data_IF_780199596160
#
_entry.id   IF_780199596160
#
_cell.length_a   1.000
_cell.length_b   1.000
_cell.length_c   1.000
_cell.angle_alpha   90.00
_cell.angle_beta   90.00
_cell.angle_gamma   90.00
#
_symmetry.space_group_name_H-M   'P 1'
#
loop_
_entity.id
_entity.type
_entity.pdbx_description
1 polymer ?
#
# COMPACT_ATOMS: atom_id res chain seq x y z
N UNK A 1 15.07 13.79 -8.29
CA UNK A 1 15.85 13.18 -7.55
C UNK A 1 14.95 11.42 -7.78
N UNK A 2 15.36 10.16 -7.55
CA UNK A 2 14.61 9.03 -7.75
C UNK A 2 14.35 8.88 -6.22
N UNK A 3 12.64 8.68 -6.49
CA UNK A 3 11.71 8.27 -5.42
C UNK A 3 10.69 7.57 -5.65
N UNK A 4 11.38 6.03 -5.59
CA UNK A 4 10.22 4.94 -6.20
C UNK A 4 10.22 3.94 -4.91
N UNK A 5 9.15 3.29 -4.79
CA UNK A 5 9.03 2.53 -4.01
C UNK A 5 8.19 1.16 -4.23
N UNK A 6 8.61 0.24 -4.58
CA UNK A 6 8.27 -1.59 -4.56
C UNK A 6 7.52 -2.36 -3.73
N UNK A 7 6.23 -2.48 -2.96
CA UNK A 7 5.94 -3.33 -1.96
C UNK A 7 5.21 -4.59 -2.27
N UNK A 8 5.05 -5.77 -2.01
CA UNK A 8 4.40 -6.65 -1.91
C UNK A 8 3.95 -6.87 -0.53
N UNK A 9 2.67 -7.37 -0.88
CA UNK A 9 1.93 -7.27 1.00
C UNK A 9 0.53 -7.55 0.64
N UNK A 10 -0.31 -7.94 1.97
CA UNK A 10 -1.92 -8.66 1.77
C UNK A 10 -2.81 -6.99 1.39
N UNK A 11 -3.81 -7.50 1.02
CA UNK A 11 -4.82 -5.62 0.91
C UNK A 11 -5.78 -6.13 2.55
N UNK A 12 -5.23 -5.41 3.42
CA UNK A 12 -6.78 -5.23 4.72
C UNK A 12 -7.76 -5.07 4.21
N UNK A 13 -7.91 -3.66 3.63
CA UNK A 13 -8.74 -2.57 3.77
C UNK A 13 -8.96 -1.71 2.32
N UNK A 14 -10.01 -1.88 1.52
CA UNK A 14 -9.88 -0.95 0.12
C UNK A 14 -10.97 0.45 0.46
N UNK A 15 -10.52 1.64 0.82
CA UNK A 15 -11.98 2.27 0.98
C UNK A 15 -11.98 3.82 0.37
N UNK A 16 -13.06 4.55 0.20
CA UNK A 16 -12.77 5.63 -0.53
C UNK A 16 -12.96 6.64 0.43
N UNK A 17 -12.04 7.93 0.52
CA UNK A 17 -12.46 9.39 1.47
C UNK A 17 -13.40 10.22 0.84
N UNK A 18 -13.67 10.74 1.84
CA UNK A 18 -14.76 11.87 1.18
C UNK A 18 -14.41 12.91 0.09
N UNK A 19 -13.20 12.97 -0.12
CA UNK A 19 -12.63 13.91 -1.33
C UNK A 19 -12.66 12.63 -2.82
N UNK A 20 -12.99 11.73 -2.61
CA UNK A 20 -12.85 10.77 -3.94
C UNK A 20 -12.05 10.29 -4.08
N UNK A 21 -10.83 10.35 -3.25
CA UNK A 21 -9.79 9.60 -3.11
C UNK A 21 -9.42 8.22 -2.46
N UNK A 22 -9.21 7.07 -3.07
CA UNK A 22 -9.11 5.74 -2.95
C UNK A 22 -7.73 5.27 -2.21
N UNK A 23 -8.22 4.61 -0.70
CA UNK A 23 -7.36 4.01 -0.30
C UNK A 23 -6.85 2.79 -0.33
N UNK A 24 -6.27 2.22 -0.08
CA UNK A 24 -5.24 0.80 -0.05
C UNK A 24 -4.70 0.55 1.52
N UNK A 25 -5.56 -0.45 2.40
CA UNK A 25 -4.02 -0.62 3.78
C UNK A 25 -3.21 -2.14 3.05
N UNK A 26 -2.21 -1.81 2.55
CA UNK A 26 -1.47 -2.48 3.05
C UNK A 26 -0.49 -3.45 4.15
N UNK A 27 -0.46 -5.00 3.95
CA UNK A 27 0.30 -5.46 5.17
C UNK A 27 1.06 -5.72 4.62
N UNK A 28 2.55 -5.88 5.00
CA UNK A 28 3.47 -6.00 4.49
C UNK A 28 3.99 -6.91 5.33
N UNK A 29 4.54 -8.22 5.18
CA UNK A 29 5.10 -8.81 6.62
C UNK A 29 7.04 -8.74 6.52
N UNK A 30 7.39 -8.29 7.30
CA UNK A 30 8.75 -8.49 7.51
C UNK A 30 9.95 -9.48 7.21
N UNK A 31 10.82 -9.19 6.38
CA UNK A 31 11.68 -10.05 5.83
C UNK A 31 12.58 -11.06 7.12
N UNK A 32 12.80 -9.96 8.24
CA UNK A 32 13.11 -10.90 9.29
C UNK A 32 12.71 -10.45 10.21
N UNK A 33 13.03 -11.31 11.38
CA UNK A 33 12.50 -11.64 12.68
C UNK A 33 13.16 -10.57 13.53
N UNK A 34 12.20 -10.70 14.44
CA UNK A 34 12.29 -9.74 15.74
C UNK A 34 12.99 -10.47 16.93
N UNK A 35 13.73 -10.18 17.47
CA UNK A 35 14.60 -10.88 19.21
C UNK A 35 13.44 -11.66 19.40
N UNK A 36 12.61 -11.95 19.81
CA UNK A 36 11.25 -12.92 19.91
C UNK A 36 11.26 -13.72 19.17
N UNK A 37 11.54 -13.87 17.77
CA UNK A 37 11.83 -15.38 16.83
C UNK A 37 10.27 -14.94 16.23
N UNK A 38 9.63 -13.69 16.13
CA UNK A 38 8.40 -13.63 15.53
C UNK A 38 8.51 -12.65 14.12
N UNK A 39 7.77 -13.23 13.08
CA UNK A 39 7.73 -11.99 12.05
C UNK A 39 6.90 -10.88 12.15
N UNK A 40 7.40 -9.86 12.27
CA UNK A 40 6.78 -8.23 12.26
C UNK A 40 6.11 -8.08 11.20
N UNK A 41 4.67 -7.53 11.08
CA UNK A 41 3.90 -6.42 10.02
C UNK A 41 3.55 -5.38 9.98
N UNK A 42 4.00 -4.81 8.99
CA UNK A 42 4.07 -3.27 8.81
C UNK A 42 2.34 -3.01 8.63
N UNK A 43 1.92 -2.00 8.51
CA UNK A 43 0.46 -1.68 7.67
C UNK A 43 0.99 -0.03 7.46
N UNK A 44 0.98 -0.29 5.66
CA UNK A 44 0.98 1.19 5.02
C UNK A 44 -0.09 1.68 4.19
N UNK A 45 -0.43 2.84 4.91
CA UNK A 45 -1.76 3.61 3.53
C UNK A 45 -1.30 4.11 2.38
N UNK A 46 -1.87 3.49 1.40
CA UNK A 46 -1.57 3.52 0.21
C UNK A 46 -2.41 4.17 -0.72
N UNK A 47 -2.25 5.61 -1.01
CA UNK A 47 -3.00 6.57 -1.70
C UNK A 47 -3.57 6.02 -2.87
N UNK A 48 -4.45 6.05 -3.62
CA UNK A 48 -4.35 5.07 -5.29
C UNK A 48 -4.23 6.90 -5.85
N UNK A 49 -3.37 6.92 -7.02
CA UNK A 49 -3.37 7.89 -8.01
C UNK A 49 -4.34 8.13 -9.25
N UNK A 50 -4.72 9.31 -9.91
CA UNK A 50 -4.98 8.99 -11.05
C UNK A 50 -4.89 8.04 -11.81
N UNK A 51 -5.68 6.88 -12.62
CA UNK A 51 -5.57 6.37 -13.59
C UNK A 51 -5.35 5.10 -12.88
N UNK A 52 -5.00 5.01 -11.94
CA UNK A 52 -5.17 3.44 -10.98
C UNK A 52 -6.44 2.99 -10.20
N UNK A 53 -7.57 3.88 -10.19
CA UNK A 53 -8.26 4.00 -9.64
C UNK A 53 -9.57 2.86 -10.00
N UNK A 54 -9.38 2.31 -11.25
CA UNK A 54 -10.34 1.05 -11.62
C UNK A 54 -9.75 -0.21 -10.92
N UNK A 55 -8.01 -0.05 -11.08
CA UNK A 55 -7.88 -1.23 -10.27
C UNK A 55 -8.22 -2.05 -9.08
N UNK A 56 -8.27 -0.99 -8.30
CA UNK A 56 -8.49 -1.12 -6.71
C UNK A 56 -9.93 -2.16 -6.96
N UNK A 57 -10.76 -1.83 -7.82
CA UNK A 57 -11.90 -2.81 -7.59
C UNK A 57 -11.99 -4.00 -7.65
N UNK A 58 -10.84 -4.54 -8.35
CA UNK A 58 -10.65 -5.79 -8.18
C UNK A 58 -9.47 -6.49 -7.25
N UNK A 59 -8.89 -5.12 -6.16
CA UNK A 59 -8.25 -5.32 -4.91
C UNK A 59 -9.46 -6.15 -3.80
N UNK A 60 -9.45 -7.51 -3.69
CA UNK A 60 -10.31 -8.19 -2.51
C UNK A 60 -9.77 -8.32 -0.83
N UNK A 61 -9.98 -8.23 -0.23
CA UNK A 61 -9.50 -8.02 1.16
C UNK A 61 -8.70 -9.81 1.15
N UNK A 62 -7.25 -9.62 1.56
CA UNK A 62 -6.77 -11.11 2.22
C UNK A 62 -5.75 -11.53 0.53
N UNK A 63 -6.23 -10.39 -0.44
CA UNK A 63 -5.38 -10.63 -1.77
C UNK A 63 -3.92 -10.23 -1.36
N UNK A 64 -3.46 -10.93 -2.31
CA UNK A 64 -1.83 -10.75 -2.64
C UNK A 64 -1.86 -9.95 -3.46
N UNK A 65 -1.02 -8.36 -3.63
CA UNK A 65 -0.90 -7.20 -4.10
C UNK A 65 0.75 -6.77 -4.90
N UNK A 66 0.98 -6.29 -5.67
CA UNK A 66 2.34 -5.32 -5.95
C UNK A 66 1.95 -3.94 -6.27
N UNK A 67 2.18 -3.12 -5.55
CA UNK A 67 2.17 -1.83 -5.44
C UNK A 67 3.37 -1.51 -5.70
N UNK A 68 3.80 -0.48 -6.57
CA UNK A 68 4.56 0.48 -6.75
C UNK A 68 4.12 1.97 -6.98
N UNK A 69 4.77 2.81 -6.93
CA UNK A 69 5.01 4.29 -6.60
C UNK A 69 5.62 4.84 -5.58
N UNK A 70 5.45 6.10 -4.99
CA UNK A 70 6.60 6.82 -4.38
C UNK A 70 5.78 7.38 -3.43
N UNK A 71 6.64 7.37 -2.43
CA UNK A 71 6.59 7.97 -0.95
C UNK A 71 6.85 9.39 -0.74
N UNK A 72 5.80 10.09 -0.06
CA UNK A 72 5.19 11.46 0.20
C UNK A 72 5.39 11.46 1.58
N UNK A 73 5.71 12.28 2.26
CA UNK A 73 5.26 12.99 3.69
C UNK A 73 4.80 14.11 3.60
N UNK A 74 3.82 14.18 4.61
CA UNK A 74 2.66 15.22 4.20
C UNK A 74 3.10 16.30 5.97
N UNK A 75 2.30 17.37 6.06
CA UNK A 75 2.45 17.82 7.24
C UNK A 75 1.86 17.32 8.24
N UNK A 76 3.06 17.10 9.17
CA UNK A 76 2.76 16.10 10.35
C UNK A 76 3.91 14.81 10.76
N UNK A 77 4.17 14.49 9.89
CA UNK A 77 5.43 13.36 9.74
C UNK A 77 4.57 11.84 9.63
N UNK A 78 3.34 12.51 8.53
CA UNK A 78 2.70 10.77 8.07
C UNK A 78 3.37 10.76 6.65
N UNK A 79 3.56 9.49 6.37
CA UNK A 79 4.15 8.98 5.12
C UNK A 79 3.01 8.44 4.60
N UNK A 80 2.29 8.59 3.44
CA UNK A 80 1.23 7.93 2.18
C UNK A 80 2.33 7.24 1.18
N UNK A 81 1.88 6.45 0.77
CA UNK A 81 2.85 6.16 -0.59
C UNK A 81 1.64 6.12 -1.55
N UNK A 82 1.78 6.86 -2.60
CA UNK A 82 1.25 7.70 -3.88
C UNK A 82 1.68 6.17 -4.72
N UNK A 83 0.43 5.56 -5.04
CA UNK A 83 0.43 4.50 -6.16
C UNK A 83 0.13 4.92 -7.09
N UNK A 84 1.43 5.00 -8.53
CA UNK A 84 1.18 5.04 -9.89
C UNK A 84 0.99 3.05 -10.49
N UNK A 85 1.30 2.66 -9.97
CA UNK A 85 0.91 1.23 -10.33
C UNK A 85 0.60 -0.14 -9.09
N UNK A 86 -0.58 -0.64 -9.97
CA UNK A 86 -1.00 -2.19 -8.55
C UNK A 86 -1.32 -3.24 -9.71
N UNK A 87 -0.48 -4.37 -8.94
CA UNK A 87 -0.52 -5.37 -9.25
C UNK A 87 -1.05 -6.34 -8.91
N UNK A 88 -2.25 -7.29 -8.91
CA UNK A 88 -3.31 -8.41 -8.00
C UNK A 88 -2.29 -9.94 -8.87
N UNK A 89 -1.59 -10.04 -7.93
CA UNK A 89 -1.14 -11.49 -7.63
C UNK A 89 -2.05 -12.59 -7.60
N UNK A 90 -2.60 -13.69 -8.52
CA UNK A 90 -3.03 -14.33 -8.72
C UNK A 90 -2.64 -15.78 -7.93
#
# INVERSE_FOLDING_TARGET
>A
MLNQVQLVGRVKKVYQDSDKDWYLVLEVTRSFKDFEGSFLKDYLKCKVWRGVESLVKYCQNNQFVSVCGRLNCLEGETIELECTYIDVLG
#
